data_IF_987399244938
#
_entry.id   IF_987399244938
#
_cell.length_a   1.000
_cell.length_b   1.000
_cell.length_c   1.000
_cell.angle_alpha   90.00
_cell.angle_beta   90.00
_cell.angle_gamma   90.00
#
_symmetry.space_group_name_H-M   'P 1'
#
loop_
_entity.id
_entity.type
_entity.pdbx_description
1 polymer ?
#
# COMPACT_ATOMS: atom_id res chain seq x y z
N UNK A 1 -13.06 -40.37 15.25
CA UNK A 1 -11.82 -40.12 15.35
C UNK A 1 -11.15 -39.24 16.42
N UNK A 2 -10.20 -39.43 17.25
CA UNK A 2 -9.88 -38.39 18.61
C UNK A 2 -9.53 -37.11 17.93
N UNK A 3 -10.12 -36.07 18.61
CA UNK A 3 -9.33 -34.38 18.20
C UNK A 3 -8.09 -34.10 18.14
N UNK A 4 -7.34 -34.94 19.05
CA UNK A 4 -5.84 -35.05 18.87
C UNK A 4 -5.55 -36.01 17.48
N UNK A 5 -5.64 -36.97 17.82
CA UNK A 5 -5.12 -37.46 16.61
C UNK A 5 -5.76 -37.10 14.96
N UNK A 6 -6.50 -36.43 14.79
CA UNK A 6 -6.75 -35.57 13.53
C UNK A 6 -5.69 -34.14 13.65
N UNK A 7 -5.75 -33.68 14.24
CA UNK A 7 -4.69 -32.58 14.46
C UNK A 7 -3.23 -32.69 14.75
N UNK A 8 -3.17 -33.93 15.11
CA UNK A 8 -1.69 -34.70 14.86
C UNK A 8 -1.42 -35.50 13.49
N UNK A 9 -2.09 -35.60 12.55
CA UNK A 9 -1.52 -35.69 10.87
C UNK A 9 -2.17 -34.58 10.19
N UNK A 10 -3.15 -33.36 10.56
CA UNK A 10 -3.13 -32.52 10.07
C UNK A 10 -2.00 -31.35 10.28
N UNK A 11 -1.31 -31.37 11.49
CA UNK A 11 0.07 -30.80 11.69
C UNK A 11 1.36 -31.58 10.94
N UNK A 12 1.25 -32.83 10.74
CA UNK A 12 2.34 -33.40 9.79
C UNK A 12 1.85 -33.36 8.47
N UNK A 13 1.28 -32.47 7.59
CA UNK A 13 0.94 -32.25 6.42
C UNK A 13 0.97 -30.87 6.46
N UNK A 14 0.84 -30.23 7.37
CA UNK A 14 1.16 -28.87 7.16
C UNK A 14 2.54 -28.32 7.17
N UNK A 15 3.23 -29.58 7.98
CA UNK A 15 4.80 -29.59 8.20
C UNK A 15 5.16 -29.73 6.96
N UNK A 16 5.18 -30.91 5.85
CA UNK A 16 4.71 -30.94 4.65
C UNK A 16 4.89 -29.64 3.74
N UNK A 17 4.16 -28.73 3.64
CA UNK A 17 3.89 -27.53 3.18
C UNK A 17 4.34 -26.43 3.56
N UNK A 18 4.97 -25.95 4.74
CA UNK A 18 6.01 -25.31 5.09
C UNK A 18 7.21 -25.56 4.18
N UNK A 19 8.08 -27.00 4.01
CA UNK A 19 8.95 -27.60 3.95
C UNK A 19 8.94 -27.15 1.97
N UNK A 20 7.61 -27.53 1.87
CA UNK A 20 7.73 -27.14 0.09
C UNK A 20 7.48 -25.27 -0.39
N UNK A 21 7.20 -24.69 1.14
CA UNK A 21 7.31 -23.14 0.88
C UNK A 21 8.71 -22.91 1.13
N UNK A 22 9.27 -23.03 2.03
CA UNK A 22 10.64 -23.43 2.37
C UNK A 22 11.75 -23.17 0.97
N UNK A 23 11.53 -24.74 -0.09
CA UNK A 23 12.21 -24.73 -1.20
C UNK A 23 11.59 -23.97 -2.13
N UNK A 24 10.18 -23.42 -2.28
CA UNK A 24 10.18 -22.72 -3.72
C UNK A 24 10.86 -21.56 -2.78
N UNK A 25 10.81 -20.91 -2.30
CA UNK A 25 11.69 -19.53 -0.91
C UNK A 25 13.02 -19.81 -1.47
N UNK A 26 13.81 -20.47 -1.36
CA UNK A 26 14.98 -20.68 -1.82
C UNK A 26 15.11 -21.15 -3.08
N UNK A 27 14.62 -21.47 -4.12
CA UNK A 27 14.67 -21.56 -5.32
C UNK A 27 14.50 -20.33 -5.85
N UNK A 28 13.39 -19.32 -5.35
CA UNK A 28 12.85 -18.26 -6.01
C UNK A 28 14.50 -17.11 -5.37
N UNK A 29 14.60 -16.88 -4.49
CA UNK A 29 16.09 -16.04 -4.14
C UNK A 29 17.23 -16.72 -4.66
N UNK A 30 17.50 -18.00 -4.60
CA UNK A 30 18.67 -18.36 -5.39
C UNK A 30 18.62 -18.08 -7.59
N UNK A 31 17.47 -17.67 -7.74
CA UNK A 31 17.25 -17.83 -9.08
C UNK A 31 17.26 -16.14 -9.49
N UNK A 32 16.40 -15.04 -8.51
CA UNK A 32 17.04 -13.79 -8.61
C UNK A 32 18.08 -13.71 -8.24
N UNK A 33 18.87 -13.70 -7.53
CA UNK A 33 20.07 -13.65 -7.24
C UNK A 33 21.31 -14.13 -8.42
N UNK A 34 21.17 -15.15 -8.79
CA UNK A 34 22.05 -15.91 -10.33
C UNK A 34 21.48 -14.47 -11.19
N UNK A 35 20.53 -14.11 -11.59
CA UNK A 35 20.11 -13.27 -12.26
C UNK A 35 20.65 -11.87 -12.12
N UNK A 36 20.85 -11.05 -10.68
CA UNK A 36 21.68 -10.00 -10.03
C UNK A 36 23.15 -10.52 -10.33
N UNK A 37 23.65 -11.46 -10.24
CA UNK A 37 25.07 -11.75 -9.75
C UNK A 37 25.44 -11.59 -11.30
N UNK A 38 24.54 -11.66 -12.47
CA UNK A 38 25.32 -11.49 -14.02
C UNK A 38 24.85 -10.12 -14.53
N UNK A 39 23.82 -9.77 -14.25
CA UNK A 39 23.41 -8.27 -14.59
C UNK A 39 23.45 -6.81 -13.79
N UNK A 40 23.92 -7.22 -12.62
CA UNK A 40 24.24 -6.18 -11.22
C UNK A 40 25.92 -6.35 -10.44
N UNK A 41 26.23 -5.77 -9.78
CA UNK A 41 27.09 -5.44 -9.14
C UNK A 41 27.22 -7.11 -8.31
N UNK A 42 28.39 -8.03 -8.27
CA UNK A 42 28.35 -8.59 -7.38
C UNK A 42 28.06 -8.25 -6.26
N UNK A 43 28.96 -7.35 -5.14
CA UNK A 43 28.72 -7.10 -4.14
C UNK A 43 26.79 -6.62 -3.64
N UNK A 44 26.67 -6.17 -4.79
CA UNK A 44 25.02 -5.52 -3.94
C UNK A 44 24.10 -6.51 -4.17
N UNK A 45 24.42 -7.70 -5.45
CA UNK A 45 23.93 -8.70 -5.38
C UNK A 45 23.96 -9.84 -4.39
N UNK A 46 25.28 -9.93 -3.70
CA UNK A 46 25.63 -10.64 -2.58
C UNK A 46 24.71 -10.13 -1.35
N UNK A 47 24.51 -8.64 -1.26
CA UNK A 47 23.97 -7.84 -0.54
C UNK A 47 22.52 -7.96 -0.49
N UNK A 48 22.03 -8.19 -1.77
CA UNK A 48 19.85 -8.29 -1.90
C UNK A 48 20.05 -10.03 -1.26
N UNK A 49 20.63 -11.18 -1.16
CA UNK A 49 20.79 -12.36 -1.18
C UNK A 49 20.58 -12.51 0.48
N UNK A 50 21.62 -11.32 1.07
CA UNK A 50 21.64 -11.63 2.55
C UNK A 50 20.45 -10.98 3.31
N UNK A 51 19.53 -9.72 2.97
CA UNK A 51 19.27 -9.31 3.46
C UNK A 51 17.74 -10.24 3.06
N UNK A 52 17.33 -10.77 1.45
CA UNK A 52 15.75 -11.11 1.57
C UNK A 52 16.27 -12.38 2.25
N UNK A 53 17.46 -13.09 2.71
CA UNK A 53 17.54 -14.63 3.18
C UNK A 53 17.19 -15.10 4.52
N UNK A 54 17.64 -13.67 5.25
CA UNK A 54 17.01 -13.24 6.44
C UNK A 54 16.41 -12.95 6.66
N UNK A 55 15.00 -12.00 5.87
CA UNK A 55 13.34 -11.67 6.20
C UNK A 55 13.34 -13.05 6.09
N UNK A 56 13.11 -14.02 4.65
CA UNK A 56 12.70 -14.96 4.46
C UNK A 56 12.91 -16.40 5.32
N UNK A 57 13.73 -16.64 5.71
CA UNK A 57 13.89 -17.30 7.17
C UNK A 57 13.11 -16.89 8.59
N UNK A 58 13.07 -15.61 8.73
CA UNK A 58 12.30 -15.21 9.71
C UNK A 58 10.61 -15.34 9.48
N UNK A 59 10.22 -15.09 8.06
CA UNK A 59 9.15 -15.70 7.77
C UNK A 59 8.56 -16.78 7.83
N UNK A 60 9.52 -17.98 7.25
CA UNK A 60 9.44 -19.38 7.45
C UNK A 60 9.69 -19.64 9.06
N UNK A 61 10.05 -18.92 10.08
CA UNK A 61 10.04 -19.24 11.17
C UNK A 61 8.55 -18.74 11.96
N UNK A 62 8.20 -17.46 11.54
CA UNK A 62 6.61 -17.05 11.85
C UNK A 62 5.66 -18.16 11.03
N UNK A 63 5.63 -18.51 9.60
CA UNK A 63 4.44 -19.67 9.27
C UNK A 63 4.68 -21.08 10.14
N UNK A 64 6.23 -21.48 10.37
CA UNK A 64 6.25 -22.54 11.40
C UNK A 64 5.48 -22.55 12.81
N UNK A 65 5.56 -21.39 13.79
CA UNK A 65 5.23 -20.69 14.89
C UNK A 65 3.43 -21.01 14.80
N UNK A 66 3.27 -20.52 13.78
CA UNK A 66 1.60 -20.15 13.39
C UNK A 66 1.05 -22.03 12.44
N UNK A 67 1.83 -22.77 12.49
CA UNK A 67 1.29 -23.75 11.57
C UNK A 67 0.25 -24.64 13.27
N UNK A 68 -0.21 -24.86 13.78
CA UNK A 68 -0.91 -25.08 15.06
C UNK A 68 -1.87 -24.04 15.63
N UNK A 69 -2.20 -23.05 14.68
CA UNK A 69 -2.74 -21.88 14.40
C UNK A 69 -3.62 -21.90 13.50
N UNK A 70 -3.61 -23.04 12.07
CA UNK A 70 -4.07 -23.32 10.85
C UNK A 70 -5.76 -23.93 11.32
N UNK A 71 -6.47 -23.35 11.69
CA UNK A 71 -8.11 -23.39 11.98
C UNK A 71 -8.64 -22.32 11.47
N UNK A 72 -10.21 -22.22 11.83
CA UNK A 72 -11.30 -21.19 11.66
C UNK A 72 -11.12 -20.93 13.17
N UNK A 73 -11.96 -19.37 13.23
CA UNK A 73 -12.46 -18.64 14.45
C UNK A 73 -13.41 -19.53 15.04
N UNK A 74 -13.40 -19.92 16.37
CA UNK A 74 -14.00 -21.08 16.90
C UNK A 74 -14.11 -22.20 17.08
N UNK A 75 -13.22 -23.11 15.88
CA UNK A 75 -12.88 -24.26 15.89
C UNK A 75 -11.58 -24.51 16.15
N UNK A 76 -11.42 -25.98 16.95
CA UNK A 76 -10.00 -26.33 17.39
C UNK A 76 -9.15 -27.17 16.44
N UNK A 77 -10.43 -27.71 15.57
CA UNK A 77 -10.15 -28.95 14.59
C UNK A 77 -8.61 -28.03 13.37
N UNK A 78 -7.42 -28.62 13.27
CA UNK A 78 -6.94 -27.94 12.31
C UNK A 78 -7.05 -28.79 10.79
N UNK A 79 -7.20 -27.58 10.00
CA UNK A 79 -7.18 -27.49 8.43
C UNK A 79 -5.93 -28.31 8.14
N UNK A 80 -5.77 -29.23 7.59
CA UNK A 80 -4.62 -30.20 7.13
C UNK A 80 -3.92 -29.37 5.80
N UNK A 81 -4.62 -28.17 5.34
CA UNK A 81 -4.08 -27.32 4.02
C UNK A 81 -4.18 -26.03 4.50
N UNK A 82 -2.55 -25.58 4.34
CA UNK A 82 -2.60 -24.03 4.33
C UNK A 82 -3.65 -23.19 3.69
N UNK A 83 -4.43 -23.81 2.68
CA UNK A 83 -5.28 -22.90 1.62
C UNK A 83 -4.38 -22.23 0.60
N UNK A 84 -5.41 -21.42 -0.25
CA UNK A 84 -5.17 -20.73 -1.11
C UNK A 84 -4.70 -18.97 -0.36
N UNK A 85 -5.22 -18.58 0.52
CA UNK A 85 -5.31 -17.66 1.21
C UNK A 85 -3.83 -17.55 1.57
N UNK A 86 -3.64 -18.14 2.75
CA UNK A 86 -1.94 -18.35 3.69
C UNK A 86 -1.09 -18.55 2.52
N UNK A 87 -1.08 -19.67 1.32
CA UNK A 87 -0.05 -19.77 0.59
C UNK A 87 0.43 -18.41 -0.03
N UNK A 88 -0.86 -18.00 -0.60
CA UNK A 88 -0.43 -16.48 -1.25
C UNK A 88 -0.09 -15.29 -0.31
N UNK A 89 -0.66 -15.19 0.63
CA UNK A 89 -0.35 -14.64 1.96
C UNK A 89 1.55 -14.83 2.17
N UNK A 90 2.02 -16.03 2.00
CA UNK A 90 3.36 -16.40 2.16
C UNK A 90 3.88 -15.90 0.93
N UNK A 91 3.63 -15.71 -0.21
CA UNK A 91 4.31 -15.32 -1.44
C UNK A 91 4.69 -13.92 -0.97
N UNK A 92 3.43 -13.28 -1.15
CA UNK A 92 3.45 -11.80 -0.55
C UNK A 92 4.51 -11.26 0.11
N UNK A 93 4.79 -12.10 1.63
CA UNK A 93 5.93 -11.98 2.43
C UNK A 93 7.61 -12.30 1.47
N UNK A 94 7.45 -13.31 0.52
CA UNK A 94 8.59 -13.32 0.26
C UNK A 94 8.91 -12.19 -1.29
N UNK A 95 8.16 -11.47 -1.92
CA UNK A 95 7.87 -10.58 -2.57
C UNK A 95 8.71 -9.10 -1.35
N UNK A 96 8.04 -8.87 -0.03
CA UNK A 96 8.22 -8.42 0.49
C UNK A 96 9.98 -8.49 1.23
N UNK A 97 10.62 -9.48 1.19
CA UNK A 97 11.60 -10.21 1.11
C UNK A 97 12.72 -9.75 0.21
N UNK A 98 12.38 -9.54 -0.87
CA UNK A 98 12.96 -9.31 -2.18
C UNK A 98 13.37 -8.01 -2.17
N UNK A 99 11.76 -7.17 -1.90
CA UNK A 99 12.48 -5.78 -1.76
C UNK A 99 13.47 -5.44 -0.78
N UNK A 100 12.92 -6.06 0.48
CA UNK A 100 14.44 -5.62 2.23
C UNK A 100 15.51 -5.63 0.88
N UNK A 101 15.72 -6.75 0.00
CA UNK A 101 17.22 -6.90 -0.48
C UNK A 101 17.58 -5.72 -1.35
N UNK A 102 16.84 -4.73 -1.46
CA UNK A 102 17.50 -3.80 -1.79
C UNK A 102 17.94 -2.60 -1.09
N UNK A 103 17.31 -2.57 0.13
CA UNK A 103 18.09 -1.80 1.12
C UNK A 103 19.10 -1.73 0.96
N UNK A 104 19.94 -0.22 1.40
CA UNK A 104 21.33 -0.53 1.45
C UNK A 104 22.31 -0.25 0.19
N UNK A 105 21.21 -0.42 -1.11
CA UNK A 105 22.19 -0.64 -2.42
C UNK A 105 21.47 0.74 -3.22
N UNK A 106 22.11 1.17 -3.82
CA UNK A 106 22.25 2.09 -4.95
C UNK A 106 21.20 1.50 -5.79
N UNK A 107 19.99 2.72 -6.06
CA UNK A 107 18.85 2.29 -7.23
C UNK A 107 19.61 2.21 -8.48
N UNK A 108 18.85 0.89 -9.19
CA UNK A 108 19.16 0.23 -10.54
C UNK A 108 19.00 1.33 -11.59
N UNK A 109 19.97 0.85 -12.69
CA UNK A 109 19.16 2.39 -13.84
C UNK A 109 18.73 1.03 -14.85
N UNK A 110 17.97 1.63 -15.47
CA UNK A 110 17.37 0.90 -17.14
C UNK A 110 16.48 0.35 -16.64
N UNK A 111 15.63 -0.86 -17.10
CA UNK A 111 14.75 -1.57 -16.87
C UNK A 111 14.83 -2.27 -15.10
N UNK A 112 15.77 -2.49 -14.78
CA UNK A 112 16.37 -3.42 -13.56
C UNK A 112 15.94 -2.36 -12.54
N UNK A 113 15.51 -0.94 -12.73
CA UNK A 113 15.26 0.35 -11.98
C UNK A 113 13.57 0.32 -11.51
N UNK A 114 12.69 -1.09 -12.01
CA UNK A 114 11.44 -0.98 -12.06
C UNK A 114 11.41 -2.31 -10.84
N UNK A 115 12.62 -3.06 -10.84
CA UNK A 115 12.25 -4.14 -10.00
C UNK A 115 11.84 -4.08 -8.79
N UNK A 116 12.00 -3.28 -7.73
CA UNK A 116 11.16 -2.65 -6.40
C UNK A 116 9.96 -2.52 -6.38
N UNK A 117 9.76 -1.27 -7.48
CA UNK A 117 8.55 -1.11 -7.73
C UNK A 117 7.31 -2.41 -8.31
N UNK A 118 8.00 -3.55 -8.62
CA UNK A 118 7.44 -4.67 -9.43
C UNK A 118 7.05 -6.18 -8.37
N UNK A 119 8.41 -5.86 -7.78
CA UNK A 119 7.77 -6.81 -6.45
C UNK A 119 6.67 -6.29 -5.39
N UNK A 120 6.67 -4.82 -4.83
CA UNK A 120 6.18 -4.21 -4.42
C UNK A 120 4.51 -3.57 -4.41
N UNK A 121 4.79 -3.99 -5.94
CA UNK A 121 3.09 -3.94 -6.74
C UNK A 121 2.75 -5.36 -6.58
N UNK A 122 3.32 -6.69 -6.86
CA UNK A 122 3.25 -7.50 -6.43
C UNK A 122 2.61 -7.81 -5.02
N UNK A 123 3.20 -7.89 -4.16
CA UNK A 123 3.18 -7.53 -2.47
C UNK A 123 1.73 -7.30 -2.75
N UNK A 124 1.23 -6.00 -2.98
CA UNK A 124 -0.07 -5.40 -3.24
C UNK A 124 -1.20 -6.22 -3.53
N UNK A 125 -0.76 -6.48 -4.86
CA UNK A 125 -1.90 -7.24 -5.75
C UNK A 125 -2.48 -8.58 -4.34
N UNK A 126 -0.92 -9.21 -4.20
CA UNK A 126 -1.31 -10.66 -3.48
C UNK A 126 -2.25 -10.09 -2.10
N UNK A 127 -1.99 -9.18 -1.61
CA UNK A 127 -2.67 -8.48 -0.24
C UNK A 127 -4.07 -8.51 -0.70
N UNK A 128 -4.93 -8.34 -1.96
CA UNK A 128 -6.37 -7.94 -2.05
C UNK A 128 -6.64 -9.44 -2.31
N UNK A 129 -5.59 -10.48 -2.79
CA UNK A 129 -5.77 -11.77 -3.60
C UNK A 129 -6.05 -12.56 -2.14
N UNK A 130 -5.49 -12.84 -1.43
CA UNK A 130 -5.11 -13.42 -0.75
C UNK A 130 -6.35 -13.59 0.37
N UNK A 131 -6.57 -12.36 0.62
CA UNK A 131 -8.27 -12.38 1.27
C UNK A 131 -9.37 -12.32 0.62
N UNK A 132 -9.65 -12.06 -0.38
CA UNK A 132 -10.23 -13.04 -1.70
C UNK A 132 -10.33 -13.79 -1.66
N UNK A 133 -9.25 -14.81 -1.11
CA UNK A 133 -9.33 -16.68 -1.86
C UNK A 133 -9.70 -17.32 -0.45
N UNK A 134 -9.49 -16.47 0.74
CA UNK A 134 -9.28 -17.02 1.76
C UNK A 134 -11.31 -16.92 2.46
N UNK A 135 -11.99 -15.82 1.71
CA UNK A 135 -13.43 -15.83 1.75
C UNK A 135 -14.10 -16.98 0.95
N UNK A 136 -13.86 -16.45 -0.27
CA UNK A 136 -14.32 -17.74 -1.72
C UNK A 136 -14.13 -19.80 -1.02
N UNK A 137 -12.88 -19.42 -0.30
CA UNK A 137 -12.81 -20.82 -0.51
C UNK A 137 -13.30 -21.38 1.04
N UNK A 138 -13.70 -20.72 2.47
CA UNK A 138 -14.32 -20.71 3.25
C UNK A 138 -12.79 -21.02 4.22
N UNK A 139 -12.19 -20.67 4.20
CA UNK A 139 -10.39 -21.10 4.88
C UNK A 139 -9.95 -19.82 5.39
N UNK A 140 -10.61 -18.97 5.83
CA UNK A 140 -10.24 -17.71 6.67
C UNK A 140 -9.75 -18.57 8.40
N UNK A 141 -8.27 -18.39 8.39
CA UNK A 141 -7.74 -18.99 9.69
C UNK A 141 -6.98 -18.00 10.24
N UNK A 142 -7.06 -18.43 11.57
CA UNK A 142 -5.41 -17.84 12.55
C UNK A 142 -4.40 -17.97 11.82
N UNK A 143 -4.11 -18.33 11.47
CA UNK A 143 -2.44 -18.44 10.61
C UNK A 143 -2.74 -17.62 10.04
N UNK A 144 -3.35 -17.83 9.00
CA UNK A 144 -3.11 -16.59 7.64
C UNK A 144 -3.16 -14.93 8.27
N UNK A 145 -4.39 -14.90 9.64
CA UNK A 145 -4.01 -13.54 9.83
C UNK A 145 -2.74 -13.16 10.98
N UNK A 146 -2.17 -14.22 11.42
CA UNK A 146 -0.53 -14.31 11.76
C UNK A 146 0.33 -13.75 11.00
N UNK A 147 0.28 -14.52 9.56
CA UNK A 147 0.90 -14.11 8.50
C UNK A 147 1.05 -12.81 8.26
N UNK A 148 -0.34 -12.45 7.90
CA UNK A 148 -1.01 -11.49 7.52
C UNK A 148 -0.63 -10.42 8.12
N UNK A 149 -0.64 -10.14 9.11
CA UNK A 149 -0.19 -9.16 10.54
C UNK A 149 1.21 -8.54 10.33
N UNK A 150 1.68 -9.96 10.16
CA UNK A 150 2.96 -10.09 10.16
C UNK A 150 3.47 -9.08 8.72
N UNK A 151 3.27 -9.76 7.63
CA UNK A 151 3.63 -8.98 6.14
C UNK A 151 3.25 -7.73 6.13
N UNK A 152 2.12 -7.56 7.04
CA UNK A 152 1.81 -5.54 6.77
C UNK A 152 2.30 -4.93 7.86
N UNK A 153 3.07 -5.42 8.22
CA UNK A 153 4.04 -4.45 9.49
C UNK A 153 5.07 -4.22 8.45
N UNK A 154 5.59 -5.36 8.52
CA UNK A 154 7.08 -4.88 8.20
C UNK A 154 6.95 -4.42 6.62
N UNK A 155 6.18 -4.86 5.62
CA UNK A 155 6.41 -4.60 4.17
C UNK A 155 6.11 -2.72 3.71
N UNK A 156 5.39 -2.14 4.89
CA UNK A 156 5.04 -0.39 4.72
C UNK A 156 6.75 -0.14 5.47
N UNK A 157 6.64 -1.11 6.46
CA UNK A 157 8.25 -0.02 6.96
C UNK A 157 9.40 -0.14 5.61
N UNK A 158 9.64 -1.52 5.63
CA UNK A 158 10.34 -1.74 4.20
C UNK A 158 10.50 -1.01 3.27
N UNK A 159 9.46 -0.79 2.82
CA UNK A 159 9.38 -0.23 1.90
C UNK A 159 9.26 1.53 1.71
N UNK A 160 9.25 2.18 3.39
CA UNK A 160 9.09 3.55 3.43
C UNK A 160 10.98 3.79 3.57
N UNK A 161 11.39 2.73 4.38
CA UNK A 161 13.04 2.90 4.81
C UNK A 161 13.22 2.91 3.05
N UNK A 162 12.64 2.14 2.14
CA UNK A 162 13.86 1.92 0.69
C UNK A 162 13.49 3.21 -0.04
N UNK A 163 12.25 3.29 -0.14
CA UNK A 163 12.11 4.81 -0.95
C UNK A 163 12.48 6.17 0.03
N UNK A 164 12.97 5.99 0.99
CA UNK A 164 13.55 7.11 1.77
C UNK A 164 15.11 7.02 1.49
N UNK A 165 15.51 5.75 1.12
CA UNK A 165 17.39 5.49 0.99
C UNK A 165 17.59 5.90 -0.83
N UNK A 166 16.51 5.80 -1.06
CA UNK A 166 16.27 6.07 -2.89
C UNK A 166 16.39 7.18 -2.83
N UNK A 167 16.21 8.42 -2.00
CA UNK A 167 15.99 9.95 -2.13
C UNK A 167 14.59 10.21 -2.49
N UNK A 168 13.52 9.33 -2.78
CA UNK A 168 12.27 9.87 -2.93
C UNK A 168 11.71 10.62 -2.39
N UNK A 169 11.80 10.34 -0.71
CA UNK A 169 10.72 10.88 -0.03
C UNK A 169 11.77 11.69 0.95
N UNK A 170 11.23 12.69 1.63
CA UNK A 170 11.96 13.45 3.17
C UNK A 170 11.78 12.43 3.97
N UNK A 171 12.57 13.03 5.04
CA UNK A 171 13.15 12.36 6.51
C UNK A 171 12.16 12.23 7.25
N UNK A 172 11.27 13.45 7.01
CA UNK A 172 10.21 13.67 8.05
C UNK A 172 9.22 12.63 7.73
N UNK A 173 8.80 11.86 6.54
CA UNK A 173 8.07 10.63 5.96
C UNK A 173 8.53 9.51 6.50
N UNK A 174 9.75 9.11 7.18
CA UNK A 174 10.07 7.55 7.70
C UNK A 174 8.69 7.36 8.98
N UNK A 175 7.99 8.61 9.86
CA UNK A 175 6.72 8.27 10.92
C UNK A 175 5.91 7.47 10.19
N UNK A 176 5.72 7.50 8.77
CA UNK A 176 4.62 6.53 8.13
C UNK A 176 4.77 5.15 8.50
N UNK A 177 6.32 4.78 8.28
CA UNK A 177 6.74 2.87 8.37
C UNK A 177 6.95 2.78 9.73
N UNK A 178 7.05 4.08 10.76
CA UNK A 178 7.13 3.17 11.91
C UNK A 178 5.67 3.63 12.93
N UNK A 179 4.80 4.38 12.04
CA UNK A 179 3.46 4.25 13.03
C UNK A 179 2.62 3.40 13.64
N UNK A 180 2.90 2.21 13.30
CA UNK A 180 2.28 0.72 13.71
C UNK A 180 3.14 0.56 14.65
N UNK A 181 4.26 0.72 15.07
CA UNK A 181 5.36 0.27 15.89
C UNK A 181 5.44 1.07 17.28
N UNK A 182 5.07 2.41 16.66
CA UNK A 182 5.43 3.26 17.33
C UNK A 182 4.02 3.23 18.62
N UNK A 183 3.35 2.80 17.46
CA UNK A 183 1.71 2.69 18.51
C UNK A 183 1.64 1.65 19.59
N UNK A 184 2.02 0.48 19.13
CA UNK A 184 1.97 -0.69 19.76
C UNK A 184 3.04 -0.54 20.82
N UNK A 185 4.34 -0.19 20.73
CA UNK A 185 5.02 0.13 21.67
C UNK A 185 4.32 1.08 23.03
N UNK A 186 3.82 2.50 22.01
CA UNK A 186 2.69 2.70 23.40
C UNK A 186 1.92 2.11 23.94
N UNK A 187 1.22 1.12 23.29
CA UNK A 187 -0.08 0.77 24.36
C UNK A 187 0.79 0.02 25.04
N UNK A 188 1.87 -1.09 24.56
CA UNK A 188 2.77 -1.90 25.80
C UNK A 188 2.66 -1.11 27.02
N UNK A 189 3.62 -0.11 26.42
CA UNK A 189 3.81 0.97 27.77
C UNK A 189 3.10 1.64 28.87
N UNK A 190 1.64 1.61 28.39
CA UNK A 190 0.43 2.33 29.11
C UNK A 190 0.38 1.25 30.11
N UNK A 191 0.16 -0.42 29.29
CA UNK A 191 -0.13 -1.34 29.86
C UNK A 191 0.91 -2.10 31.09
N UNK A 192 1.67 -1.64 30.57
CA UNK A 192 2.93 -1.81 31.73
C UNK A 192 3.11 -1.01 33.21
N UNK A 193 2.46 0.56 32.73
CA UNK A 193 2.11 1.44 33.95
C UNK A 193 0.92 1.24 34.90
N UNK A 194 0.45 -0.17 34.53
CA UNK A 194 -1.34 -0.16 34.80
C UNK A 194 -2.27 0.68 34.11
N UNK A 195 -2.50 0.98 33.36
CA UNK A 195 -3.27 2.00 32.41
C UNK A 195 -4.04 1.44 31.69
N UNK A 196 -5.61 1.64 31.85
CA UNK A 196 -6.33 0.78 31.07
C UNK A 196 -6.48 1.10 29.13
N UNK A 197 -6.25 0.33 28.61
CA UNK A 197 -6.40 0.62 27.30
C UNK A 197 -7.53 -0.03 26.56
N UNK A 198 -8.60 0.75 25.87
CA UNK A 198 -10.37 0.59 25.55
C UNK A 198 -9.62 -0.20 23.89
N UNK A 199 -10.58 -1.02 23.29
CA UNK A 199 -10.38 -2.00 22.28
C UNK A 199 -10.92 -0.96 21.18
N UNK A 200 -9.86 -1.14 19.98
CA UNK A 200 -10.37 -0.04 18.66
C UNK A 200 -11.65 -0.53 17.84
N UNK A 201 -12.62 0.27 18.19
CA UNK A 201 -13.76 0.34 17.53
C UNK A 201 -13.35 0.05 15.99
N UNK A 202 -14.20 -0.81 15.20
CA UNK A 202 -13.41 -0.92 13.66
C UNK A 202 -14.12 -0.01 12.95
N UNK A 203 -12.63 0.67 12.69
CA UNK A 203 -12.98 1.95 11.55
C UNK A 203 -12.34 1.56 10.16
N UNK A 204 -13.52 1.59 9.28
CA UNK A 204 -13.49 1.38 7.63
C UNK A 204 -12.06 2.87 7.48
N UNK A 205 -11.99 4.17 7.90
CA UNK A 205 -11.56 5.27 7.52
C UNK A 205 -9.70 4.37 7.52
N UNK A 206 -9.39 3.79 8.55
CA UNK A 206 -8.43 3.35 8.74
C UNK A 206 -7.82 2.66 7.40
N UNK A 207 -8.90 1.40 7.06
CA UNK A 207 -8.41 0.58 5.85
C UNK A 207 -8.20 1.44 4.37
N UNK A 208 -8.97 2.33 4.16
CA UNK A 208 -8.76 3.20 3.04
C UNK A 208 -7.32 4.20 3.29
N UNK A 209 -7.35 4.75 4.41
CA UNK A 209 -5.88 5.22 4.69
C UNK A 209 -4.34 4.42 4.41
N UNK A 210 -4.75 3.03 4.81
CA UNK A 210 -3.89 2.20 4.36
C UNK A 210 -3.25 1.75 3.14
N UNK A 211 -4.86 1.56 2.58
CA UNK A 211 -4.70 1.43 0.87
C UNK A 211 -3.92 2.37 0.09
N UNK A 212 -4.63 3.38 0.49
CA UNK A 212 -4.32 4.77 -0.22
C UNK A 212 -2.81 4.90 0.00
N UNK A 213 -1.83 4.69 1.12
CA UNK A 213 -0.48 4.99 1.13
C UNK A 213 -0.15 3.72 0.92
N UNK A 214 -0.47 2.71 1.02
CA UNK A 214 0.17 0.96 0.21
C UNK A 214 0.23 1.50 -1.24
N UNK A 215 -0.52 1.96 -2.18
CA UNK A 215 -0.63 2.58 -3.80
C UNK A 215 0.70 4.01 -3.91
N UNK A 216 0.22 5.04 -2.79
CA UNK A 216 1.80 5.78 -3.24
C UNK A 216 2.44 5.62 -2.93
N UNK A 217 3.25 4.74 -2.09
CA UNK A 217 4.67 4.31 -2.28
C UNK A 217 4.65 3.11 -3.30
N UNK A 218 3.95 2.11 -3.43
CA UNK A 218 3.90 2.01 -4.37
C UNK A 218 4.47 2.49 -5.97
N UNK A 219 3.86 3.83 -5.80
CA UNK A 219 4.23 4.58 -6.78
C UNK A 219 5.92 5.23 -6.96
N UNK A 220 6.13 5.34 -5.54
CA UNK A 220 7.15 5.96 -5.33
C UNK A 220 8.34 5.49 -5.78
N UNK A 221 8.27 3.91 -5.71
CA UNK A 221 8.94 3.48 -6.33
C UNK A 221 9.02 2.97 -8.07
N UNK A 222 8.47 3.61 -8.44
CA UNK A 222 8.13 3.48 -10.12
C UNK A 222 9.89 4.91 -10.38
N UNK A 223 10.79 4.51 -11.47
CA UNK A 223 11.56 5.24 -12.25
C UNK A 223 11.41 6.56 -12.99
N UNK A 224 10.15 7.23 -12.92
CA UNK A 224 9.95 7.91 -13.20
C UNK A 224 9.50 9.34 -12.69
N UNK A 225 9.31 9.25 -11.43
CA UNK A 225 9.17 10.77 -10.16
C UNK A 225 10.17 10.70 -9.95
N UNK A 226 10.60 12.45 -9.79
CA UNK A 226 11.65 12.50 -8.57
C UNK A 226 11.25 13.68 -7.81
N UNK A 227 12.02 13.99 -6.73
CA UNK A 227 12.31 15.22 -6.49
C UNK A 227 12.66 16.23 -7.03
N UNK A 228 11.55 17.60 -6.77
CA UNK A 228 10.93 17.62 -5.66
C UNK A 228 9.32 17.72 -5.70
N UNK A 229 8.97 17.07 -6.40
CA UNK A 229 7.22 16.20 -7.06
C UNK A 229 6.97 15.40 -6.04
N UNK A 230 7.91 14.21 -5.58
CA UNK A 230 8.12 13.28 -4.53
C UNK A 230 8.05 13.82 -3.22
N UNK A 231 8.63 14.70 -3.13
CA UNK A 231 8.97 15.25 -1.44
C UNK A 231 7.37 15.91 -1.13
N UNK A 232 6.94 16.49 -2.05
CA UNK A 232 5.27 17.69 -1.97
C UNK A 232 4.31 16.56 -1.87
N UNK A 233 4.21 15.41 -2.73
CA UNK A 233 2.84 14.34 -2.36
C UNK A 233 3.17 13.66 -1.41
N UNK A 234 4.42 13.19 -0.91
CA UNK A 234 4.64 11.97 0.24
C UNK A 234 3.98 12.91 1.35
N UNK A 235 4.62 14.28 1.30
CA UNK A 235 4.08 15.46 2.77
C UNK A 235 2.13 15.42 3.09
N UNK A 236 1.88 15.67 1.42
CA UNK A 236 0.71 15.48 1.84
C UNK A 236 -0.05 14.21 1.82
N UNK A 237 0.57 13.46 1.54
CA UNK A 237 -0.11 11.59 1.78
C UNK A 237 0.17 11.72 2.90
N UNK A 238 0.91 11.98 3.54
CA UNK A 238 1.98 11.36 5.03
C UNK A 238 0.86 11.51 6.02
N UNK A 239 0.24 13.28 6.16
CA UNK A 239 -0.50 13.98 6.72
C UNK A 239 -1.90 13.64 7.03
N UNK A 240 -2.81 12.91 6.28
CA UNK A 240 -4.33 12.00 6.77
C UNK A 240 -3.98 10.96 7.55
N UNK A 241 -2.70 10.41 7.24
CA UNK A 241 -1.93 8.84 7.45
C UNK A 241 -1.93 8.79 8.82
N UNK A 242 -0.72 9.90 9.40
CA UNK A 242 -0.40 10.03 10.49
C UNK A 242 -1.72 10.68 11.88
N UNK A 243 -2.41 11.90 11.18
CA UNK A 243 -3.32 12.52 11.75
C UNK A 243 -4.48 10.97 12.22
N UNK A 244 -4.55 10.14 11.69
CA UNK A 244 -5.54 8.90 11.71
C UNK A 244 -4.98 8.18 12.70
N UNK A 245 -3.50 8.17 12.76
CA UNK A 245 -2.80 7.26 13.87
C UNK A 245 -3.15 7.79 14.99
N UNK A 246 -3.18 9.60 15.39
CA UNK A 246 -3.25 10.43 16.46
C UNK A 246 -4.57 10.04 17.11
N UNK A 247 -5.46 10.21 15.71
CA UNK A 247 -6.98 9.85 16.57
C UNK A 247 -7.33 9.12 16.92
N UNK A 248 -6.43 7.31 16.61
CA UNK A 248 -6.78 6.11 16.57
C UNK A 248 -5.84 6.01 18.59
N UNK A 249 -5.23 6.76 18.71
CA UNK A 249 -4.33 7.42 19.87
C UNK A 249 -4.97 7.48 20.94
N UNK A 250 -6.03 8.67 20.77
CA UNK A 250 -7.35 9.69 21.22
C UNK A 250 -8.01 8.20 21.67
N UNK A 251 -8.19 7.87 21.15
CA UNK A 251 -9.41 7.11 20.56
C UNK A 251 -8.90 5.64 22.35
N UNK A 252 -8.24 4.76 21.70
CA UNK A 252 -7.35 3.46 22.75
C UNK A 252 -7.45 4.11 23.88
N UNK A 253 -6.80 5.63 24.21
CA UNK A 253 -6.50 6.25 25.54
C UNK A 253 -7.68 6.62 26.57
N UNK A 254 -8.84 6.59 25.45
CA UNK A 254 -9.75 6.70 26.32
C UNK A 254 -10.50 8.36 26.11
N UNK A 255 -9.94 9.17 25.70
CA UNK A 255 -9.44 10.58 25.65
C UNK A 255 -10.99 10.99 24.35
N UNK A 256 -10.85 10.36 23.89
CA UNK A 256 -12.38 10.73 23.00
C UNK A 256 -13.46 9.74 22.98
N UNK A 257 -13.97 10.34 23.33
CA UNK A 257 -15.67 9.22 23.11
C UNK A 257 -15.60 8.82 21.98
N UNK A 258 -15.46 7.68 21.32
CA UNK A 258 -15.69 6.75 19.95
C UNK A 258 -17.51 7.28 19.36
N UNK A 259 -18.48 7.89 19.98
CA UNK A 259 -19.66 8.45 19.58
C UNK A 259 -19.62 9.44 18.99
N UNK A 260 -18.92 10.45 20.09
CA UNK A 260 -18.99 11.62 19.85
C UNK A 260 -17.89 12.40 19.02
N UNK A 261 -16.66 11.50 18.58
CA UNK A 261 -16.25 11.40 17.54
C UNK A 261 -16.59 11.06 16.07
N UNK A 262 -17.19 10.00 15.68
CA UNK A 262 -17.80 9.39 14.62
C UNK A 262 -18.84 10.42 14.45
N UNK A 263 -19.48 11.17 15.38
CA UNK A 263 -20.54 12.62 15.19
C UNK A 263 -19.89 13.69 14.94
N UNK A 264 -18.61 13.97 15.25
CA UNK A 264 -17.68 14.99 15.12
C UNK A 264 -17.22 15.25 13.50
N UNK A 265 -16.66 14.12 13.08
CA UNK A 265 -16.65 13.28 11.67
C UNK A 265 -17.99 13.95 10.73
N UNK A 266 -18.88 13.47 11.21
CA UNK A 266 -20.13 13.28 10.23
C UNK A 266 -20.50 14.58 10.31
N UNK A 267 -20.18 15.26 11.66
CA UNK A 267 -20.99 16.84 10.99
C UNK A 267 -19.73 17.79 10.08
N UNK A 268 -18.80 16.80 10.46
CA UNK A 268 -17.31 17.90 9.53
C UNK A 268 -17.86 17.89 8.03
N UNK A 269 -18.39 16.23 7.96
CA UNK A 269 -18.95 16.21 6.23
C UNK A 269 -20.14 16.21 5.58
N UNK A 270 -20.64 16.69 6.96
CA UNK A 270 -22.16 17.54 5.81
C UNK A 270 -22.21 18.84 5.71
N UNK A 271 -20.94 19.68 5.79
CA UNK A 271 -20.97 20.81 5.23
C UNK A 271 -20.77 21.04 4.05
N UNK A 272 -21.46 21.52 3.22
CA UNK A 272 -22.15 22.06 2.11
C UNK A 272 -20.48 22.34 1.48
N UNK A 273 -19.92 23.28 1.67
CA UNK A 273 -18.67 23.78 1.67
C UNK A 273 -17.68 22.95 1.07
N UNK A 274 -17.94 21.74 2.31
CA UNK A 274 -17.06 20.52 1.47
C UNK A 274 -17.11 19.68 0.47
N UNK A 275 -18.47 19.76 -0.10
CA UNK A 275 -19.11 19.50 -1.62
C UNK A 275 -18.84 20.35 -2.89
N UNK A 276 -18.25 21.73 -2.74
CA UNK A 276 -17.98 22.83 -3.61
C UNK A 276 -16.78 23.19 -3.68
N UNK A 277 -15.64 22.69 -2.63
CA UNK A 277 -14.40 22.70 -2.89
C UNK A 277 -13.57 21.57 -3.99
N UNK A 278 -14.14 20.88 -4.05
CA UNK A 278 -13.84 19.69 -4.85
C UNK A 278 -14.14 20.03 -6.23
N UNK A 279 -15.33 20.42 -6.27
CA UNK A 279 -15.69 21.10 -7.80
C UNK A 279 -14.95 22.10 -8.35
N UNK A 280 -14.68 23.34 -7.69
CA UNK A 280 -13.74 24.24 -7.78
C UNK A 280 -12.52 23.61 -8.32
N UNK A 281 -11.42 22.60 -7.53
CA UNK A 281 -10.72 22.14 -7.95
C UNK A 281 -10.45 21.24 -9.19
N UNK A 282 -11.45 20.43 -9.23
CA UNK A 282 -11.41 19.90 -10.65
C UNK A 282 -11.95 20.92 -11.63
N UNK A 283 -12.37 22.63 -11.92
CA UNK A 283 -12.36 23.28 -12.82
C UNK A 283 -11.48 24.02 -12.88
N UNK A 284 -10.62 23.94 -11.71
CA UNK A 284 -9.55 24.71 -11.69
C UNK A 284 -8.16 23.29 -12.28
N UNK A 285 -8.08 21.99 -12.12
CA UNK A 285 -7.14 21.41 -12.73
C UNK A 285 -7.66 21.17 -14.38
N UNK A 286 -8.71 21.33 -14.77
CA UNK A 286 -9.38 20.57 -16.10
C UNK A 286 -8.56 22.07 -17.30
N UNK A 287 -8.66 23.41 -16.22
CA UNK A 287 -8.34 24.79 -16.99
C UNK A 287 -6.87 24.56 -17.47
N UNK A 288 -6.08 24.01 -16.15
CA UNK A 288 -4.76 24.24 -16.11
C UNK A 288 -4.02 22.96 -17.05
N UNK A 289 -4.67 21.74 -16.83
CA UNK A 289 -4.11 20.70 -18.26
C UNK A 289 -4.68 21.14 -19.30
N UNK A 290 -5.68 21.44 -19.25
CA UNK A 290 -6.05 22.51 -20.44
C UNK A 290 -5.04 22.82 -21.84
N UNK A 291 -4.67 23.51 -20.61
CA UNK A 291 -4.02 24.81 -20.96
C UNK A 291 -2.69 24.90 -21.36
N UNK A 292 -1.93 23.72 -20.74
CA UNK A 292 -0.71 23.04 -20.73
C UNK A 292 -0.51 21.59 -21.04
N UNK A 293 -1.11 20.67 -21.80
CA UNK A 293 -0.96 19.68 -22.01
C UNK A 293 -0.27 19.50 -23.38
N UNK A 294 -0.70 20.16 -24.41
CA UNK A 294 0.04 19.92 -25.63
C UNK A 294 1.50 20.66 -25.50
N UNK A 295 2.08 21.60 -24.99
CA UNK A 295 3.13 22.43 -24.48
C UNK A 295 4.47 21.31 -24.38
N UNK A 296 3.70 20.72 -22.79
CA UNK A 296 4.10 19.82 -22.39
C UNK A 296 4.35 18.68 -23.00
N UNK A 297 3.11 17.66 -23.28
CA UNK A 297 3.20 16.95 -23.99
C UNK A 297 4.43 16.66 -25.02
N UNK A 298 4.34 18.23 -25.86
CA UNK A 298 5.40 17.48 -27.07
C UNK A 298 7.39 17.61 -26.81
N UNK A 299 6.99 18.51 -25.51
CA UNK A 299 8.49 18.34 -24.46
C UNK A 299 8.99 17.06 -24.18
N UNK A 300 8.28 16.24 -23.39
CA UNK A 300 7.94 15.04 -23.52
C UNK A 300 8.37 14.25 -24.10
N UNK A 301 7.82 14.24 -25.31
CA UNK A 301 8.18 13.59 -26.89
C UNK A 301 9.22 13.81 -27.39
N UNK A 302 10.12 15.28 -27.41
CA UNK A 302 11.23 15.48 -27.69
C UNK A 302 12.27 14.78 -27.11
N UNK A 303 12.41 15.17 -25.70
CA UNK A 303 13.23 14.88 -24.73
C UNK A 303 13.75 14.04 -23.90
N UNK A 304 12.39 12.66 -23.91
CA UNK A 304 12.77 12.04 -23.19
C UNK A 304 12.56 10.34 -23.81
N UNK A 305 10.55 10.21 -24.01
CA UNK A 305 10.52 8.74 -25.15
C UNK A 305 9.33 8.94 -25.67
N UNK A 306 9.17 9.32 -26.85
CA UNK A 306 7.50 8.52 -27.73
C UNK A 306 6.68 7.95 -26.53
N UNK A 307 7.17 6.53 -25.85
CA UNK A 307 6.32 6.08 -24.88
C UNK A 307 5.88 7.12 -23.96
N UNK A 308 6.71 7.74 -23.02
CA UNK A 308 6.46 8.55 -21.66
C UNK A 308 5.27 9.56 -22.41
N UNK A 309 5.85 10.34 -23.62
CA UNK A 309 5.01 11.16 -24.33
C UNK A 309 3.63 10.54 -24.44
N UNK A 310 3.13 9.72 -25.06
CA UNK A 310 1.87 8.85 -25.10
C UNK A 310 1.00 8.77 -24.45
N UNK A 311 2.00 8.08 -23.58
CA UNK A 311 1.20 8.04 -21.94
C UNK A 311 0.83 9.34 -21.51
N UNK A 312 1.68 10.22 -21.31
CA UNK A 312 1.13 11.26 -20.56
C UNK A 312 0.19 11.84 -21.32
N UNK A 313 -0.14 12.40 -22.76
CA UNK A 313 -1.42 12.55 -23.33
C UNK A 313 -2.12 11.55 -23.19
N UNK A 314 -2.19 10.37 -23.03
CA UNK A 314 -3.78 9.18 -22.58
C UNK A 314 -3.94 9.59 -21.25
N UNK A 315 -2.95 10.24 -20.43
CA UNK A 315 -3.24 10.07 -19.11
C UNK A 315 -4.52 11.10 -18.79
N UNK A 316 -3.63 12.15 -19.32
CA UNK A 316 -4.12 14.03 -19.27
C UNK A 316 -5.13 13.90 -19.73
N UNK A 317 -5.72 13.71 -21.39
CA UNK A 317 -6.85 13.92 -22.06
C UNK A 317 -7.96 12.77 -21.60
N UNK A 318 -7.54 11.55 -21.08
CA UNK A 318 -8.16 10.67 -19.82
C UNK A 318 -8.92 11.45 -18.85
N UNK A 319 -8.16 12.27 -18.02
CA UNK A 319 -7.86 13.12 -16.95
C UNK A 319 -9.38 14.17 -17.19
N UNK A 320 -9.10 14.90 -18.15
CA UNK A 320 -10.33 16.11 -18.88
C UNK A 320 -11.40 15.76 -18.55
N UNK A 321 -12.17 14.80 -19.10
CA UNK A 321 -13.91 14.10 -18.82
C UNK A 321 -13.68 13.72 -17.71
N UNK A 322 -13.17 13.05 -17.03
CA UNK A 322 -13.20 12.33 -15.89
C UNK A 322 -13.66 13.88 -14.41
N UNK A 323 -12.72 14.78 -14.74
CA UNK A 323 -12.77 15.50 -13.56
C UNK A 323 -13.73 16.65 -13.95
N UNK A 324 -13.75 17.31 -15.34
CA UNK A 324 -14.96 18.05 -15.51
C UNK A 324 -16.13 17.88 -15.20
N UNK A 325 -17.04 16.47 -15.67
CA UNK A 325 -18.03 15.61 -15.40
C UNK A 325 -18.08 14.72 -13.93
N UNK A 326 -17.33 15.10 -13.40
CA UNK A 326 -17.29 14.15 -12.01
C UNK A 326 -17.46 12.46 -12.58
N UNK A 327 -16.93 12.18 -13.48
CA UNK A 327 -17.04 10.47 -14.03
C UNK A 327 -16.19 9.70 -13.39
N UNK A 328 -16.17 8.65 -12.59
CA UNK A 328 -14.42 8.29 -11.97
C UNK A 328 -13.41 9.36 -11.12
N UNK A 329 -14.17 10.23 -10.67
CA UNK A 329 -12.69 11.49 -10.47
C UNK A 329 -11.84 11.19 -9.47
N UNK A 330 -11.92 10.17 -8.55
CA UNK A 330 -11.04 9.95 -8.29
C UNK A 330 -9.58 9.25 -9.02
N UNK A 331 -10.10 8.39 -9.96
CA UNK A 331 -9.38 7.92 -10.76
C UNK A 331 -8.72 8.85 -11.40
N UNK A 332 -9.47 9.96 -12.12
CA UNK A 332 -9.47 11.32 -12.77
C UNK A 332 -8.12 11.99 -12.08
N UNK A 333 -8.41 11.99 -10.57
CA UNK A 333 -7.40 12.76 -9.94
C UNK A 333 -5.66 11.68 -9.51
N UNK A 334 -5.86 10.63 -10.04
CA UNK A 334 -4.74 9.74 -9.98
C UNK A 334 -3.77 9.94 -11.34
N UNK A 335 -4.52 9.87 -12.37
CA UNK A 335 -3.98 10.37 -13.84
C UNK A 335 -3.09 11.89 -13.87
N UNK A 336 -4.14 12.63 -13.26
CA UNK A 336 -3.38 14.16 -12.69
C UNK A 336 -2.22 14.43 -12.31
N UNK A 337 -2.40 13.43 -11.09
CA UNK A 337 -1.32 13.05 -9.98
C UNK A 337 0.34 12.47 -10.61
N UNK A 338 0.08 11.14 -11.64
CA UNK A 338 0.96 10.65 -12.21
C UNK A 338 1.63 11.58 -13.42
N UNK A 339 0.44 12.05 -14.43
CA UNK A 339 0.89 13.17 -15.11
C UNK A 339 1.72 13.82 -14.60
N UNK A 340 1.26 15.12 -13.73
CA UNK A 340 2.06 16.33 -12.77
C UNK A 340 3.08 15.77 -12.14
N UNK A 341 3.33 14.64 -11.42
CA UNK A 341 4.68 14.04 -11.42
C UNK A 341 5.66 13.95 -12.32
N UNK A 342 5.61 13.32 -13.73
CA UNK A 342 6.27 12.96 -14.53
C UNK A 342 6.75 14.11 -15.23
N UNK A 343 5.70 15.12 -14.95
CA UNK A 343 6.08 16.79 -15.78
C UNK A 343 7.23 17.66 -14.95
N UNK A 344 6.90 16.95 -13.56
CA UNK A 344 8.02 18.23 -12.41
C UNK A 344 9.05 18.86 -13.19
N UNK A 345 9.62 17.26 -13.76
CA UNK A 345 10.91 18.03 -14.47
C UNK A 345 11.56 18.94 -15.02
N UNK A 346 10.13 19.25 -15.33
CA UNK A 346 10.42 20.09 -17.15
C UNK A 346 10.59 21.68 -16.26
N UNK A 347 11.44 22.35 -16.25
CA UNK A 347 11.93 23.66 -15.22
C UNK A 347 10.98 25.04 -15.53
N UNK A 348 10.42 25.45 -17.13
CA UNK A 348 9.64 26.66 -16.92
C UNK A 348 7.92 26.14 -16.16
N UNK A 349 8.05 24.87 -15.75
CA UNK A 349 6.54 24.88 -15.14
C UNK A 349 6.19 24.38 -14.03
N UNK A 350 7.34 24.25 -13.15
CA UNK A 350 7.39 23.53 -12.18
C UNK A 350 5.83 24.03 -11.02
N UNK A 351 6.51 25.49 -11.10
CA UNK A 351 5.25 25.93 -9.74
C UNK A 351 3.64 25.28 -10.23
N UNK A 352 3.11 25.26 -11.54
CA UNK A 352 1.85 25.39 -11.88
C UNK A 352 1.73 23.18 -11.72
N UNK A 353 2.96 22.68 -11.91
CA UNK A 353 2.84 20.95 -11.14
C UNK A 353 2.98 20.85 -9.88
N UNK A 354 3.88 21.95 -9.39
CA UNK A 354 3.29 21.91 -7.49
C UNK A 354 1.57 21.90 -7.56
N UNK A 355 1.08 23.19 -7.93
CA UNK A 355 -0.15 23.12 -7.69
C UNK A 355 -0.98 22.18 -8.19
N UNK A 356 -1.18 21.33 -9.29
CA UNK A 356 -1.47 19.93 -9.93
C UNK A 356 -1.44 18.85 -8.91
N UNK A 357 -0.50 18.72 -7.89
CA UNK A 357 -0.14 17.42 -7.69
C UNK A 357 -0.91 18.22 -6.63
N UNK A 358 -0.85 19.23 -5.87
CA UNK A 358 -1.34 19.65 -4.62
C UNK A 358 -2.85 19.45 -4.70
N UNK A 359 -3.63 20.15 -5.55
CA UNK A 359 -5.19 19.79 -6.03
C UNK A 359 -5.74 18.50 -6.31
N UNK A 360 -4.94 17.79 -7.11
CA UNK A 360 -4.72 16.44 -7.23
C UNK A 360 -5.04 15.28 -6.25
N UNK A 361 -4.03 15.59 -4.74
CA UNK A 361 -3.80 15.04 -3.79
C UNK A 361 -5.07 15.34 -3.27
N UNK A 362 -5.90 16.34 -2.94
CA UNK A 362 -6.82 16.86 -2.11
C UNK A 362 -8.30 16.41 -2.92
N UNK A 363 -8.14 15.89 -4.25
CA UNK A 363 -9.34 15.70 -4.88
C UNK A 363 -9.48 14.32 -4.92
N UNK A 364 -8.10 13.64 -4.84
CA UNK A 364 -8.11 12.07 -4.34
C UNK A 364 -8.77 11.76 -3.17
N UNK A 365 -8.33 12.30 -2.16
CA UNK A 365 -9.24 12.15 -0.91
C UNK A 365 -10.15 12.82 -0.34
N UNK A 366 -10.79 13.57 -1.25
CA UNK A 366 -11.89 14.20 -0.96
C UNK A 366 -13.23 13.24 -1.86
N UNK A 367 -12.52 13.14 -3.13
CA UNK A 367 -13.61 12.92 -3.76
C UNK A 367 -14.21 13.65 -5.25
N UNK A 368 -15.25 13.56 -5.72
CA UNK A 368 -15.62 14.43 -7.15
C UNK A 368 -15.91 15.67 -6.08
N UNK A 369 -17.01 15.24 -5.17
CA UNK A 369 -17.83 16.65 -5.15
C UNK A 369 -19.35 16.76 -5.11
N UNK A 370 -19.91 17.88 -5.60
CA UNK A 370 -21.18 18.20 -6.39
C UNK A 370 -21.00 18.06 -7.50
N UNK A 371 -22.62 17.50 -8.25
CA UNK A 371 -22.31 17.56 -9.86
C UNK A 371 -21.74 16.41 -9.94
N UNK A 372 -21.27 15.24 -9.22
CA UNK A 372 -20.93 14.29 -10.00
C UNK A 372 -21.47 13.27 -10.51
N UNK A 373 -21.55 13.22 -12.14
CA UNK A 373 -22.41 12.45 -12.32
C UNK A 373 -22.30 10.67 -12.51
N UNK A 374 -21.53 10.45 -12.04
CA UNK A 374 -21.25 9.18 -11.66
C UNK A 374 -19.84 8.42 -10.85
N UNK A 375 -19.64 7.87 -10.04
CA UNK A 375 -18.98 7.79 -8.96
C UNK A 375 -18.76 6.26 -8.39
N UNK A 376 -18.69 5.35 -9.37
CA UNK A 376 -18.53 3.88 -9.21
C UNK A 376 -17.36 3.50 -8.27
N UNK A 377 -16.24 3.99 -8.18
CA UNK A 377 -15.07 3.88 -7.81
C UNK A 377 -15.36 4.05 -5.61
N UNK A 378 -16.33 4.98 -5.47
CA UNK A 378 -17.16 4.59 -3.84
C UNK A 378 -17.57 3.46 -3.55
N UNK A 379 -18.29 2.56 -4.00
CA UNK A 379 -18.72 1.32 -3.93
C UNK A 379 -17.29 0.39 -3.67
N UNK A 380 -16.28 0.40 -4.20
CA UNK A 380 -14.88 -0.40 -3.88
C UNK A 380 -14.51 0.25 -3.26
N UNK A 381 -14.96 1.42 -2.79
CA UNK A 381 -14.18 1.25 -1.17
C UNK A 381 -15.17 0.90 -0.02
N UNK A 382 -16.28 1.08 -0.12
CA UNK A 382 -17.01 0.88 0.87
C UNK A 382 -17.22 -0.76 1.26
N UNK A 383 -17.33 -1.63 0.13
CA UNK A 383 -17.93 -3.05 0.22
C UNK A 383 -16.20 -3.87 -0.21
N UNK A 384 -16.31 -4.91 0.55
CA UNK A 384 -15.35 -5.96 -0.05
C UNK A 384 -16.10 -6.86 -1.40
N UNK A 385 -15.21 -7.06 -2.26
CA UNK A 385 -15.33 -8.33 -2.96
C UNK A 385 -14.96 -9.47 -2.11
N UNK A 386 -16.09 -10.58 -2.56
CA UNK A 386 -16.35 -11.38 -1.67
C UNK A 386 -17.06 -11.78 -0.57
N UNK A 387 -17.56 -10.55 0.18
CA UNK A 387 -18.38 -11.12 1.37
C UNK A 387 -19.63 -11.10 0.55
N UNK A 388 -19.89 -11.85 1.63
CA UNK A 388 -21.56 -12.47 1.10
C UNK A 388 -22.19 -11.81 2.12
N UNK A 389 -23.52 -10.62 1.06
CA UNK A 389 -24.66 -10.22 1.33
C UNK A 389 -25.28 -10.83 2.29
N UNK A 390 -25.02 -10.03 3.69
CA UNK A 390 -25.90 -10.86 4.61
C UNK A 390 -25.02 -12.07 5.37
N UNK A 391 -24.25 -12.14 6.54
CA UNK A 391 -23.88 -12.49 7.42
C UNK A 391 -23.83 -12.13 8.91
#
# INVERSE_FOLDING_TARGET
MNLSKSNSLALADLKKEWMRAGLFFVLFIGGVYLFFHRNWNAGYALRWLSLSSAFGLWQLWVLWRSLSLNHREGEDALLPTLGWGSTVSFGRGIFIAALLGFLFSPWTTGWLAWLPFTFYLLAALSDILDGYLARVNNHVTKLGAALDMSNDSWGVLIVTLLVFWYGQVPIWYLPVGLARYIFLAGLWWREKQGKENTELPHSFRRRIFAGVQMGFIVSMLAPVFSPPATTIAATLFMLPFLVGFLYDWFLVTGKIDPDKGAAFFARIASLKMLRIIPLALRLVVVWFLWSYTHMVGDLIFREYSQFLGLLWYMLSFAALPMLLFGVVGRLGAIFVLISSGMAFSIPENSFIYMLLIGAGTILFFTGTGAFSLWSPEEWLIYNRAGEQRNA
#
